data_IF_831886535998
#
_entry.id   IF_831886535998
#
_cell.length_a   1.000
_cell.length_b   1.000
_cell.length_c   1.000
_cell.angle_alpha   90.00
_cell.angle_beta   90.00
_cell.angle_gamma   90.00
#
_symmetry.space_group_name_H-M   'P 1'
#
loop_
_entity.id
_entity.type
_entity.pdbx_description
1 polymer ?
#
# COMPACT_ATOMS: atom_id res chain seq x y z
N UNK A 1 39.83 7.83 -36.24
CA UNK A 1 38.79 7.55 -35.67
C UNK A 1 38.62 5.96 -35.69
N UNK A 2 39.09 4.97 -34.65
CA UNK A 2 38.62 3.81 -34.73
C UNK A 2 37.30 3.60 -34.14
N UNK A 3 36.65 3.25 -35.08
CA UNK A 3 35.51 2.80 -34.78
C UNK A 3 35.10 1.18 -33.42
N UNK A 4 35.12 1.87 -32.40
CA UNK A 4 34.31 0.72 -31.21
C UNK A 4 33.57 0.12 -31.32
N UNK A 5 33.63 -1.13 -32.30
CA UNK A 5 33.00 -2.02 -32.46
C UNK A 5 32.52 -2.84 -30.93
N UNK A 6 31.37 -2.72 -30.26
CA UNK A 6 30.76 -2.99 -29.00
C UNK A 6 30.61 -4.75 -29.57
N UNK A 7 31.45 -5.80 -29.37
CA UNK A 7 31.15 -7.21 -29.56
C UNK A 7 29.69 -7.15 -28.61
N UNK A 8 28.30 -7.11 -29.19
CA UNK A 8 27.41 -7.77 -27.93
C UNK A 8 28.11 -9.29 -27.84
N UNK A 9 28.32 -9.59 -26.40
CA UNK A 9 28.54 -11.03 -25.94
C UNK A 9 27.73 -11.56 -25.90
N UNK A 10 27.39 -12.75 -26.54
CA UNK A 10 26.25 -13.84 -26.32
C UNK A 10 25.93 -14.21 -24.76
N UNK A 11 24.74 -13.61 -24.40
CA UNK A 11 24.31 -13.84 -23.11
C UNK A 11 24.61 -15.60 -22.60
N UNK A 12 25.28 -15.89 -21.60
CA UNK A 12 25.40 -16.87 -20.60
C UNK A 12 23.95 -17.71 -20.36
N UNK A 13 23.86 -19.20 -20.33
CA UNK A 13 22.39 -19.56 -19.75
C UNK A 13 21.96 -18.75 -18.76
N UNK A 14 23.04 -18.61 -17.66
CA UNK A 14 22.03 -18.32 -16.34
C UNK A 14 21.70 -16.53 -16.42
N UNK A 15 22.43 -15.89 -17.06
CA UNK A 15 21.88 -14.57 -17.53
C UNK A 15 20.24 -14.87 -18.43
N UNK A 16 20.43 -15.54 -19.64
CA UNK A 16 19.33 -16.01 -20.51
C UNK A 16 18.16 -16.25 -19.39
N UNK A 17 18.41 -16.91 -18.40
CA UNK A 17 17.58 -17.67 -17.35
C UNK A 17 16.60 -16.54 -16.66
N UNK A 18 17.44 -15.96 -16.33
CA UNK A 18 16.91 -14.48 -15.43
C UNK A 18 16.64 -13.61 -15.85
N UNK A 19 16.63 -13.56 -17.49
CA UNK A 19 16.09 -12.50 -18.18
C UNK A 19 14.29 -12.97 -18.46
N UNK A 20 14.72 -14.12 -18.76
CA UNK A 20 12.96 -14.69 -18.98
C UNK A 20 12.54 -14.76 -17.75
N UNK A 21 12.76 -15.12 -16.67
CA UNK A 21 12.14 -14.58 -15.23
C UNK A 21 11.68 -13.21 -14.95
N UNK A 22 12.04 -12.38 -15.18
CA UNK A 22 11.80 -10.62 -15.18
C UNK A 22 10.88 -10.69 -16.35
N UNK A 23 10.56 -11.79 -17.00
CA UNK A 23 8.99 -11.15 -18.37
C UNK A 23 8.23 -12.00 -17.78
N UNK A 24 8.49 -13.49 -16.99
CA UNK A 24 7.50 -14.42 -17.01
C UNK A 24 7.07 -14.45 -15.15
N UNK A 25 8.23 -14.54 -14.65
CA UNK A 25 8.01 -14.72 -13.01
C UNK A 25 7.73 -16.59 -12.98
N UNK A 26 8.68 -17.22 -13.74
CA UNK A 26 8.23 -18.40 -14.18
C UNK A 26 9.22 -19.04 -13.06
N UNK A 27 8.54 -20.19 -12.47
CA UNK A 27 8.97 -20.53 -10.95
C UNK A 27 10.01 -21.74 -11.40
N UNK A 28 10.44 -22.13 -12.52
CA UNK A 28 11.14 -22.88 -12.75
C UNK A 28 12.51 -22.17 -12.51
N UNK A 29 12.83 -21.24 -12.74
CA UNK A 29 14.07 -20.51 -12.66
C UNK A 29 13.91 -20.09 -11.37
N UNK A 30 13.51 -20.89 -10.52
CA UNK A 30 13.83 -20.50 -8.95
C UNK A 30 13.90 -21.69 -8.20
N UNK A 31 15.48 -21.61 -7.45
CA UNK A 31 15.49 -22.81 -6.33
C UNK A 31 14.63 -23.00 -5.86
N UNK A 32 14.20 -24.74 -5.99
CA UNK A 32 13.29 -25.32 -4.23
C UNK A 32 13.36 -24.61 -2.89
N UNK A 33 14.76 -24.24 -2.65
CA UNK A 33 14.62 -23.90 -1.36
C UNK A 33 14.94 -22.59 -1.28
N UNK A 34 14.60 -21.76 -2.16
CA UNK A 34 15.15 -20.21 -2.52
C UNK A 34 14.53 -19.64 -1.04
N UNK A 35 14.73 -18.22 -0.90
CA UNK A 35 14.12 -16.93 0.06
C UNK A 35 14.45 -15.86 -0.45
N UNK A 36 12.71 -15.21 -0.48
CA UNK A 36 12.52 -14.24 -0.50
C UNK A 36 12.28 -13.33 0.44
N UNK A 37 12.89 -12.06 0.60
CA UNK A 37 12.60 -11.16 1.58
C UNK A 37 12.03 -9.72 1.06
N UNK A 38 11.01 -9.50 1.62
CA UNK A 38 10.34 -8.02 1.25
C UNK A 38 11.11 -7.26 2.38
N UNK A 39 12.33 -6.13 1.96
CA UNK A 39 12.88 -5.47 2.99
C UNK A 39 12.07 -3.85 3.59
N UNK A 40 10.65 -3.87 2.74
CA UNK A 40 9.89 -2.89 3.37
C UNK A 40 9.12 -2.91 3.94
N UNK A 41 8.28 -4.46 4.02
CA UNK A 41 7.26 -4.80 5.29
C UNK A 41 8.18 -6.20 6.26
N UNK A 42 9.42 -6.49 5.84
CA UNK A 42 9.84 -7.49 6.67
C UNK A 42 9.45 -9.16 6.42
N UNK A 43 8.49 -9.14 5.43
CA UNK A 43 7.77 -10.05 5.08
C UNK A 43 9.09 -11.56 4.67
N UNK A 44 9.33 -12.87 5.04
CA UNK A 44 9.67 -13.98 4.41
C UNK A 44 9.16 -14.97 3.62
N UNK A 45 9.39 -15.08 2.92
CA UNK A 45 8.80 -16.22 1.70
C UNK A 45 9.81 -17.64 1.23
N UNK A 46 9.43 -18.50 1.77
CA UNK A 46 10.71 -20.08 1.79
C UNK A 46 10.39 -21.16 0.78
N UNK A 47 10.48 -21.00 0.10
CA UNK A 47 10.63 -22.45 -1.07
C UNK A 47 9.96 -21.49 -2.13
N UNK A 48 10.27 -22.39 -3.12
CA UNK A 48 9.09 -22.09 -4.32
C UNK A 48 8.03 -21.78 -4.53
N UNK A 49 7.19 -23.13 -3.52
CA UNK A 49 5.91 -22.97 -3.45
C UNK A 49 5.05 -21.99 -2.57
N UNK A 50 5.55 -21.02 -1.84
CA UNK A 50 5.88 -20.29 -1.14
C UNK A 50 5.52 -18.87 -1.53
N UNK A 51 6.85 -18.64 -2.31
CA UNK A 51 7.49 -17.98 -3.60
C UNK A 51 6.59 -17.59 -4.41
N UNK A 52 5.76 -18.94 -4.89
CA UNK A 52 4.79 -18.29 -6.34
C UNK A 52 3.48 -18.49 -5.48
N UNK A 53 2.84 -18.30 -4.29
CA UNK A 53 1.66 -17.70 -3.79
C UNK A 53 1.57 -16.53 -3.46
N UNK A 54 2.86 -16.10 -3.24
CA UNK A 54 3.55 -14.85 -2.99
C UNK A 54 3.19 -14.40 -4.06
N UNK A 55 3.80 -14.60 -5.35
CA UNK A 55 4.11 -13.92 -6.72
C UNK A 55 2.40 -13.94 -7.36
N UNK A 56 1.86 -14.93 -7.16
CA UNK A 56 0.68 -15.20 -8.17
C UNK A 56 -0.71 -14.11 -7.13
N UNK A 57 -0.76 -14.23 -5.89
CA UNK A 57 -1.48 -13.20 -4.72
C UNK A 57 -1.16 -11.92 -5.45
N UNK A 58 0.38 -11.19 -5.42
CA UNK A 58 0.28 -9.82 -5.82
C UNK A 58 0.16 -9.63 -7.19
N UNK A 59 0.25 -10.62 -8.20
CA UNK A 59 0.43 -9.77 -9.39
C UNK A 59 -1.30 -10.16 -9.99
N UNK A 60 -2.05 -11.23 -9.67
CA UNK A 60 -3.14 -11.78 -10.18
C UNK A 60 -4.95 -11.98 -9.39
N UNK A 61 -4.30 -11.62 -8.19
CA UNK A 61 -5.52 -12.44 -6.61
C UNK A 61 -5.93 -10.53 -6.54
N UNK A 62 -4.50 -10.04 -5.74
CA UNK A 62 -4.87 -8.54 -4.99
C UNK A 62 -4.85 -7.13 -6.39
N UNK A 63 -4.00 -7.63 -7.22
CA UNK A 63 -3.70 -6.41 -8.10
C UNK A 63 -3.56 -7.28 -9.98
N UNK A 64 -4.62 -7.03 -10.48
CA UNK A 64 -4.01 -7.12 -12.04
C UNK A 64 -2.77 -6.33 -12.58
N UNK A 65 -1.72 -6.74 -12.66
CA UNK A 65 -0.52 -6.22 -12.56
C UNK A 65 1.00 -6.77 -13.59
N UNK A 66 1.98 -6.16 -13.61
CA UNK A 66 3.16 -6.54 -13.87
C UNK A 66 4.31 -5.99 -13.64
N UNK A 67 5.66 -6.23 -13.53
CA UNK A 67 6.66 -5.84 -13.39
C UNK A 67 7.17 -5.32 -14.77
N UNK A 68 7.55 -4.02 -15.07
CA UNK A 68 8.26 -3.18 -16.10
C UNK A 68 9.08 -2.77 -15.45
N UNK A 69 10.67 -4.01 -16.02
CA UNK A 69 11.88 -3.93 -15.86
C UNK A 69 12.44 -2.82 -16.92
N UNK A 70 12.76 -1.59 -16.89
CA UNK A 70 14.07 -0.82 -17.24
C UNK A 70 15.47 -0.46 -17.15
N UNK A 71 15.90 -1.01 -16.09
CA UNK A 71 17.11 -1.51 -15.99
C UNK A 71 17.84 -2.25 -15.38
N UNK A 72 19.06 -3.40 -15.40
CA UNK A 72 19.09 -4.16 -14.76
C UNK A 72 20.69 -4.86 -14.68
N UNK A 73 21.41 -5.41 -13.94
CA UNK A 73 22.72 -6.17 -14.07
C UNK A 73 22.29 -7.47 -13.26
N UNK A 74 23.13 -8.18 -14.55
CA UNK A 74 23.28 -9.21 -14.46
C UNK A 74 24.36 -10.49 -15.06
N UNK A 75 25.23 -10.84 -13.59
CA UNK A 75 26.26 -11.55 -13.53
C UNK A 75 26.28 -13.20 -13.08
N UNK A 76 26.90 -13.94 -13.15
CA UNK A 76 26.81 -15.71 -12.94
C UNK A 76 25.97 -15.42 -11.48
N UNK A 77 26.28 -14.92 -10.67
CA UNK A 77 26.25 -14.97 -9.01
C UNK A 77 24.71 -13.63 -8.32
N UNK A 78 24.92 -12.95 -9.22
CA UNK A 78 24.01 -11.56 -8.85
C UNK A 78 23.46 -11.08 -10.03
N UNK A 79 22.14 -10.95 -9.57
CA UNK A 79 21.19 -10.04 -10.64
C UNK A 79 20.61 -8.92 -9.76
N UNK A 80 20.47 -7.69 -10.63
CA UNK A 80 19.51 -6.58 -9.98
C UNK A 80 18.45 -5.65 -11.32
N UNK A 81 17.46 -5.88 -10.56
CA UNK A 81 16.33 -5.19 -11.60
C UNK A 81 15.94 -4.32 -11.45
N UNK A 82 15.52 -2.93 -11.44
CA UNK A 82 14.74 -1.86 -11.45
C UNK A 82 13.78 -1.90 -12.69
N UNK A 83 12.70 -1.75 -11.70
CA UNK A 83 11.16 -1.91 -12.67
C UNK A 83 10.37 -1.17 -12.41
N UNK A 84 9.31 -1.06 -12.85
CA UNK A 84 8.08 -0.49 -11.82
C UNK A 84 6.88 -1.59 -11.82
N UNK A 85 6.01 -1.87 -10.66
CA UNK A 85 4.89 -2.56 -10.53
C UNK A 85 3.73 -1.73 -10.66
N UNK A 86 3.46 -1.91 -11.97
CA UNK A 86 2.22 -1.80 -12.41
C UNK A 86 0.76 -2.75 -12.75
N UNK A 87 -0.19 -1.90 -12.95
CA UNK A 87 -1.34 -2.74 -12.76
C UNK A 87 -2.83 -2.01 -12.40
N UNK A 88 -3.53 -2.59 -11.63
CA UNK A 88 -5.03 -2.25 -11.08
C UNK A 88 -5.02 -3.05 -10.08
N UNK A 89 -5.65 -2.23 -8.68
CA UNK A 89 -5.98 -2.72 -7.20
C UNK A 89 -7.60 -3.53 -7.48
N UNK A 90 -7.63 -4.93 -7.92
CA UNK A 90 -8.56 -5.80 -7.87
C UNK A 90 -9.04 -6.93 -6.48
N UNK A 91 -8.28 -7.05 -5.93
CA UNK A 91 -8.37 -7.89 -4.71
C UNK A 91 -8.24 -7.04 -3.43
N UNK A 92 -8.56 -8.19 -2.47
CA UNK A 92 -8.59 -7.56 -0.75
C UNK A 92 -7.20 -7.34 -0.73
N UNK A 93 -6.56 -6.53 -0.27
CA UNK A 93 -5.27 -6.70 0.39
C UNK A 93 -4.87 -5.55 2.11
N UNK A 94 -3.92 -6.60 3.19
CA UNK A 94 -4.05 -5.85 3.95
C UNK A 94 -5.65 -5.66 5.00
N UNK A 95 -6.59 -6.25 4.53
CA UNK A 95 -8.17 -5.83 4.92
C UNK A 95 -8.99 -4.69 4.30
N UNK A 96 -8.02 -4.26 3.39
CA UNK A 96 -8.58 -3.17 2.30
C UNK A 96 -9.57 -3.60 0.89
N UNK A 97 -10.66 -3.90 0.86
CA UNK A 97 -10.58 -3.86 -0.31
C UNK A 97 -10.64 -3.45 -1.46
N UNK A 98 -11.13 -4.19 -2.54
CA UNK A 98 -10.32 -3.61 -4.09
C UNK A 98 -10.75 -1.91 -4.00
N UNK A 99 -9.89 -1.12 -4.61
CA UNK A 99 -10.73 0.02 -5.54
C UNK A 99 -10.39 0.38 -6.19
N UNK A 100 -10.31 -0.45 -7.72
CA UNK A 100 -9.67 -0.29 -9.01
C UNK A 100 -8.92 0.67 -9.46
N UNK A 101 -8.49 1.61 -8.64
CA UNK A 101 -7.30 2.20 -8.71
C UNK A 101 -6.08 1.79 -9.51
N UNK A 102 -5.10 2.13 -10.38
CA UNK A 102 -4.03 1.72 -11.20
C UNK A 102 -3.03 2.13 -9.76
N UNK A 103 -1.69 1.30 -10.34
CA UNK A 103 -0.58 1.48 -9.55
C UNK A 103 0.92 1.85 -10.49
N UNK A 104 1.52 2.45 -10.42
CA UNK A 104 2.93 2.56 -11.05
C UNK A 104 4.14 2.83 -9.63
N UNK A 105 4.39 2.13 -9.37
CA UNK A 105 5.65 2.07 -7.81
C UNK A 105 6.55 1.28 -8.30
N UNK A 106 7.77 2.28 -8.08
CA UNK A 106 9.38 1.88 -8.09
C UNK A 106 9.34 0.82 -7.69
N UNK A 107 10.08 -0.11 -7.88
CA UNK A 107 10.79 -1.61 -7.47
C UNK A 107 12.06 -1.82 -7.92
N UNK A 108 12.87 -2.37 -6.75
CA UNK A 108 13.65 -2.84 -7.31
C UNK A 108 14.00 -4.09 -6.65
N UNK A 109 14.56 -5.29 -7.15
CA UNK A 109 14.97 -6.45 -6.80
C UNK A 109 16.35 -7.15 -6.84
N UNK A 110 17.18 -7.60 -6.09
CA UNK A 110 18.49 -7.76 -5.94
C UNK A 110 18.43 -9.61 -5.65
N UNK A 111 18.85 -10.16 -6.89
CA UNK A 111 18.95 -11.59 -6.42
C UNK A 111 20.20 -12.26 -6.46
N UNK A 112 20.74 -13.50 -5.40
CA UNK A 112 21.66 -13.89 -5.45
C UNK A 112 21.05 -15.28 -5.92
N UNK A 113 22.39 -15.90 -7.11
CA UNK A 113 22.27 -16.83 -7.82
C UNK A 113 23.22 -18.21 -7.76
N UNK A 114 22.61 -19.08 -7.99
CA UNK A 114 23.38 -20.85 -7.72
C UNK A 114 22.56 -21.24 -8.82
N UNK A 115 23.96 -21.87 -9.34
CA UNK A 115 23.42 -23.17 -10.52
C UNK A 115 22.39 -22.34 -11.73
N UNK A 116 22.27 -21.16 -11.99
CA UNK A 116 21.74 -20.46 -12.75
C UNK A 116 20.37 -20.40 -12.25
N UNK A 117 19.98 -20.62 -11.25
CA UNK A 117 18.89 -20.29 -10.76
C UNK A 117 18.79 -19.31 -9.53
N UNK A 118 17.64 -18.75 -9.43
CA UNK A 118 17.35 -17.70 -7.92
C UNK A 118 17.64 -18.11 -6.81
N UNK A 119 18.35 -17.96 -5.89
CA UNK A 119 18.86 -18.97 -4.39
C UNK A 119 18.03 -18.07 -3.78
N UNK A 120 18.12 -16.51 -3.37
CA UNK A 120 17.90 -15.50 -3.00
C UNK A 120 17.28 -14.15 -3.52
N UNK A 121 15.93 -13.41 -3.02
CA UNK A 121 15.89 -12.60 -3.41
C UNK A 121 15.81 -11.39 -2.48
N UNK A 122 15.79 -10.17 -2.34
CA UNK A 122 15.86 -8.63 -1.81
C UNK A 122 14.75 -8.00 -2.48
N UNK A 123 13.62 -7.91 -2.11
CA UNK A 123 12.66 -7.17 -2.77
C UNK A 123 12.55 -5.42 -2.10
N UNK A 124 13.21 -4.52 -2.82
CA UNK A 124 12.64 -3.22 -2.13
C UNK A 124 11.34 -2.63 -2.85
N UNK A 125 10.39 -2.62 -2.45
CA UNK A 125 9.40 -1.71 -3.39
C UNK A 125 8.66 -0.91 -1.87
N UNK A 126 8.16 0.28 -2.80
CA UNK A 126 7.71 1.24 -1.79
C UNK A 126 6.04 1.32 -1.73
N UNK A 127 6.31 0.15 -0.54
CA UNK A 127 4.35 -0.10 -0.36
C UNK A 127 3.55 1.35 0.60
N UNK A 128 4.19 2.03 0.75
CA UNK A 128 3.69 3.36 1.29
C UNK A 128 2.97 4.12 -0.16
N UNK A 129 4.08 4.12 -1.29
CA UNK A 129 3.53 4.33 -2.27
C UNK A 129 2.23 3.77 -2.87
N UNK A 130 2.24 2.78 -2.84
CA UNK A 130 1.57 1.25 -3.63
C UNK A 130 -0.08 2.06 -2.78
N UNK A 131 0.30 1.27 -1.32
CA UNK A 131 -1.04 2.14 -0.62
C UNK A 131 -1.78 3.85 -0.67
N UNK A 132 -0.75 4.38 -1.03
CA UNK A 132 -1.01 5.74 -1.69
C UNK A 132 -1.87 6.12 -2.91
N UNK A 133 -1.33 5.33 -3.70
CA UNK A 133 -1.83 4.99 -4.70
C UNK A 133 -3.49 4.94 -5.64
N UNK A 134 -3.20 4.10 -4.66
CA UNK A 134 -4.50 3.10 -4.33
C UNK A 134 -5.59 3.97 -3.03
N UNK A 135 -5.01 4.41 -2.73
CA UNK A 135 -6.09 5.47 -1.52
C UNK A 135 -6.21 4.99 -0.32
N UNK A 136 -5.44 4.14 0.22
CA UNK A 136 -5.32 3.21 1.36
C UNK A 136 -3.90 3.79 2.39
N UNK A 137 -3.58 4.51 2.27
CA UNK A 137 -2.49 4.79 3.02
C UNK A 137 -2.94 6.45 3.16
N UNK A 138 -3.06 6.09 4.39
CA UNK A 138 -2.66 7.87 5.76
C UNK A 138 -1.27 7.53 5.52
N UNK A 139 -0.84 8.00 4.56
CA UNK A 139 0.78 8.07 4.63
C UNK A 139 1.31 9.44 5.83
N UNK A 140 2.12 8.98 6.60
CA UNK A 140 2.19 10.58 7.92
C UNK A 140 2.89 11.48 6.90
N UNK A 141 3.18 11.55 5.71
CA UNK A 141 3.54 12.70 4.77
C UNK A 141 3.37 13.40 3.43
N UNK A 142 1.59 13.03 3.32
CA UNK A 142 0.98 13.60 2.44
C UNK A 142 1.38 15.05 2.55
N UNK A 143 1.41 15.99 1.76
CA UNK A 143 1.58 17.43 2.59
C UNK A 143 -0.17 17.61 1.73
N UNK A 144 -0.50 17.97 3.06
CA UNK A 144 -1.82 18.93 3.34
C UNK A 144 -2.23 20.12 3.41
N UNK A 145 -2.78 21.13 3.10
CA UNK A 145 -2.60 22.29 3.47
C UNK A 145 -3.41 22.61 5.18
N UNK A 146 -4.51 21.93 5.42
CA UNK A 146 -5.55 21.86 5.89
C UNK A 146 -5.58 21.08 6.73
N UNK A 147 -5.93 20.57 7.94
CA UNK A 147 -6.54 19.45 8.78
C UNK A 147 -7.47 19.57 9.49
N UNK A 148 -8.77 18.95 9.41
CA UNK A 148 -9.72 18.89 10.22
C UNK A 148 -9.55 17.64 11.06
N UNK A 149 -9.72 17.89 12.34
CA UNK A 149 -9.88 17.24 13.60
C UNK A 149 -11.18 17.31 14.13
N UNK A 150 -12.10 15.95 13.77
CA UNK A 150 -13.17 16.03 14.88
C UNK A 150 -13.02 15.18 15.53
N UNK A 151 -13.46 16.05 17.32
CA UNK A 151 -12.82 15.63 18.71
C UNK A 151 -14.25 15.15 19.16
N UNK A 152 -14.22 14.19 19.65
CA UNK A 152 -15.44 13.30 20.12
C UNK A 152 -14.54 12.55 21.55
N UNK A 153 -15.79 13.15 22.55
CA UNK A 153 -15.60 12.69 23.78
C UNK A 153 -16.57 11.46 24.27
N UNK A 154 -16.29 10.29 24.01
CA UNK A 154 -17.42 9.21 24.69
C UNK A 154 -17.16 8.69 25.72
N UNK A 155 -18.77 8.34 25.47
CA UNK A 155 -19.45 8.25 27.26
C UNK A 155 -18.42 7.28 27.98
N UNK A 156 -18.05 7.28 29.38
CA UNK A 156 -17.73 5.84 29.94
C UNK A 156 -17.73 4.73 29.36
N UNK A 157 -17.02 3.83 29.19
CA UNK A 157 -17.17 2.57 28.88
C UNK A 157 -17.82 1.75 27.43
N UNK A 158 -18.18 3.13 26.52
CA UNK A 158 -18.75 3.16 25.47
C UNK A 158 -16.97 2.68 24.17
N UNK A 159 -16.04 3.05 24.22
CA UNK A 159 -15.20 2.69 23.11
C UNK A 159 -15.24 1.55 22.31
N UNK A 160 -15.31 0.35 23.31
CA UNK A 160 -15.46 -0.80 22.37
C UNK A 160 -16.73 -0.77 21.28
N UNK A 161 -17.63 -0.33 21.84
CA UNK A 161 -18.91 -0.60 20.24
C UNK A 161 -18.56 0.59 19.72
N UNK A 162 -18.21 1.60 19.66
CA UNK A 162 -17.77 2.91 19.10
C UNK A 162 -16.15 2.51 18.43
N UNK A 163 -15.97 1.23 18.51
CA UNK A 163 -14.74 0.16 17.89
C UNK A 163 -14.92 -0.30 16.71
N UNK A 164 -16.21 -0.91 17.15
CA UNK A 164 -16.68 -1.67 16.18
C UNK A 164 -17.89 -0.85 14.78
N UNK A 165 -18.62 0.29 15.59
CA UNK A 165 -18.90 0.72 14.11
C UNK A 165 -17.89 1.57 13.49
N UNK A 166 -16.44 2.22 14.29
CA UNK A 166 -15.33 2.78 13.20
C UNK A 166 -15.10 1.43 12.11
N UNK A 167 -14.80 0.15 12.53
CA UNK A 167 -14.41 -1.24 11.84
C UNK A 167 -15.52 -0.94 10.63
N UNK A 168 -16.99 -0.90 11.26
CA UNK A 168 -18.24 -1.07 10.15
C UNK A 168 -17.82 0.15 9.21
N UNK A 169 -17.97 1.20 9.55
CA UNK A 169 -16.83 2.62 8.67
C UNK A 169 -16.26 2.66 7.93
N UNK A 170 -15.44 1.46 7.97
CA UNK A 170 -13.97 1.55 7.32
C UNK A 170 -14.32 0.19 6.36
N UNK A 171 -15.19 -1.47 6.65
CA UNK A 171 -15.14 -1.80 5.76
C UNK A 171 -16.78 -1.67 4.55
N UNK A 172 -17.20 -0.57 5.09
CA UNK A 172 -18.11 0.25 4.18
C UNK A 172 -17.78 1.50 2.88
N UNK A 173 -16.21 1.06 3.45
CA UNK A 173 -16.06 2.64 2.80
C UNK A 173 -16.82 4.56 2.89
N UNK A 174 -17.34 4.36 4.13
CA UNK A 174 -18.16 5.42 4.33
C UNK A 174 -16.98 6.37 4.83
N UNK A 175 -15.96 6.26 4.84
CA UNK A 175 -14.91 7.73 4.84
C UNK A 175 -14.79 8.69 4.41
N UNK A 176 -14.98 9.99 4.63
CA UNK A 176 -15.23 11.25 3.86
C UNK A 176 -13.52 10.85 2.19
N UNK A 177 -14.42 11.73 1.52
CA UNK A 177 -12.58 11.80 0.35
C UNK A 177 -11.80 12.55 0.86
N UNK A 178 -10.66 12.44 1.20
CA UNK A 178 -9.93 13.30 1.86
C UNK A 178 -8.43 12.64 1.89
N UNK A 179 -7.09 13.32 1.49
CA UNK A 179 -5.75 12.94 1.26
C UNK A 179 -5.23 12.40 2.39
N UNK A 180 -5.65 12.26 3.48
CA UNK A 180 -5.16 11.43 4.87
C UNK A 180 -6.15 11.85 5.46
N UNK A 181 -6.18 10.26 6.47
CA UNK A 181 -7.02 10.23 7.32
C UNK A 181 -6.65 9.77 8.37
N UNK A 182 -6.87 9.52 9.53
CA UNK A 182 -6.40 9.08 10.98
C UNK A 182 -7.82 8.97 11.60
N UNK A 183 -7.11 7.47 12.32
CA UNK A 183 -8.45 7.42 13.79
C UNK A 183 -7.39 7.60 14.45
N UNK A 184 -7.52 8.39 15.89
CA UNK A 184 -6.55 8.85 17.51
C UNK A 184 -7.43 8.41 18.30
N UNK A 185 -7.01 7.59 19.18
CA UNK A 185 -7.51 7.79 20.54
C UNK A 185 -6.53 8.41 21.89
N UNK A 186 -6.75 8.60 22.93
CA UNK A 186 -6.16 9.07 23.76
C UNK A 186 -5.22 7.97 24.33
N UNK A 187 -3.85 8.09 24.53
CA UNK A 187 -2.91 7.30 25.45
C UNK A 187 -2.69 7.75 26.75
N UNK A 188 -2.57 8.81 27.25
CA UNK A 188 -2.63 9.75 28.61
C UNK A 188 -3.46 11.06 28.12
N UNK A 189 -3.75 11.56 29.24
CA UNK A 189 -4.77 12.98 29.10
C UNK A 189 -5.85 12.52 29.46
N UNK A 190 -7.22 13.42 29.01
CA UNK A 190 -8.44 13.48 28.66
C UNK A 190 -8.91 11.60 28.21
N UNK A 191 -9.64 10.72 29.31
CA UNK A 191 -9.86 9.22 28.81
C UNK A 191 -11.08 9.24 27.51
N UNK A 192 -10.80 8.24 26.77
CA UNK A 192 -12.39 8.27 26.12
C UNK A 192 -12.15 9.14 24.87
N UNK A 193 -11.28 9.61 24.42
CA UNK A 193 -11.38 10.52 23.66
C UNK A 193 -11.03 10.15 22.32
N UNK A 194 -11.73 10.42 21.29
CA UNK A 194 -11.68 9.56 19.38
C UNK A 194 -11.63 10.83 18.52
N UNK A 195 -10.74 10.99 17.77
CA UNK A 195 -10.50 11.99 16.96
C UNK A 195 -10.27 11.28 15.99
N UNK A 196 -11.16 11.96 15.03
CA UNK A 196 -10.75 11.68 13.54
C UNK A 196 -10.20 12.96 12.61
N UNK A 197 -9.05 12.72 12.18
CA UNK A 197 -7.95 13.52 11.51
C UNK A 197 -8.01 13.57 10.06
N UNK A 198 -8.61 14.71 9.29
CA UNK A 198 -8.56 14.42 7.87
C UNK A 198 -8.10 15.67 7.17
N UNK A 199 -7.33 15.25 6.06
CA UNK A 199 -6.40 16.13 5.81
C UNK A 199 -6.94 16.78 4.07
N UNK A 200 -6.69 18.09 3.73
CA UNK A 200 -7.53 18.30 2.39
C UNK A 200 -6.48 19.36 1.97
N UNK A 201 -6.35 19.76 0.89
CA UNK A 201 -5.58 21.07 -0.24
C UNK A 201 -6.04 22.22 0.14
N UNK A 202 -7.47 22.10 0.10
CA UNK A 202 -8.29 23.38 0.32
C UNK A 202 -9.83 23.02 1.12
N UNK A 203 -10.06 24.43 1.87
CA UNK A 203 -11.40 24.38 2.83
C UNK A 203 -12.82 23.84 1.46
N UNK A 204 -12.50 24.18 0.65
CA UNK A 204 -13.76 23.65 -0.62
C UNK A 204 -13.57 22.48 -1.05
N UNK A 205 -12.44 21.75 -0.55
CA UNK A 205 -12.41 20.24 -0.94
C UNK A 205 -12.79 19.21 0.36
N UNK A 206 -12.70 20.42 1.40
CA UNK A 206 -13.76 19.67 2.57
C UNK A 206 -14.74 19.82 2.61
N UNK A 207 -15.73 21.08 2.13
CA UNK A 207 -16.74 21.56 1.88
C UNK A 207 -17.52 20.40 1.05
N UNK A 208 -16.86 20.18 0.10
CA UNK A 208 -17.43 19.09 -1.17
C UNK A 208 -17.64 17.72 -0.63
N UNK A 209 -16.58 17.09 0.08
CA UNK A 209 -16.52 16.09 0.96
C UNK A 209 -17.53 15.46 1.63
N UNK A 210 -18.32 17.07 2.47
CA UNK A 210 -19.24 16.81 3.38
C UNK A 210 -20.61 16.76 2.67
N UNK A 211 -20.42 17.34 1.60
CA UNK A 211 -22.00 17.40 1.06
C UNK A 211 -22.59 16.66 0.74
N UNK A 212 -21.40 15.74 0.20
CA UNK A 212 -21.84 14.02 -0.58
C UNK A 212 -21.78 13.00 0.72
N UNK A 213 -21.42 12.99 1.62
CA UNK A 213 -21.45 11.89 2.45
C UNK A 213 -22.98 12.17 3.51
N UNK A 214 -23.03 13.23 3.85
CA UNK A 214 -24.16 13.64 4.47
C UNK A 214 -25.70 13.21 4.05
N UNK A 215 -25.54 13.44 2.47
CA UNK A 215 -26.59 12.71 1.98
C UNK A 215 -27.17 11.00 1.59
N UNK A 216 -26.10 10.55 2.15
CA UNK A 216 -25.92 8.69 2.21
C UNK A 216 -27.20 8.19 3.33
N UNK A 217 -28.38 7.67 3.11
CA UNK A 217 -28.57 7.33 4.31
C UNK A 217 -28.16 5.98 4.73
N UNK A 218 -26.92 5.42 4.41
CA UNK A 218 -26.92 4.37 5.21
C UNK A 218 -25.30 5.06 6.22
N UNK A 219 -25.21 5.71 5.60
CA UNK A 219 -23.95 6.73 6.75
C UNK A 219 -24.51 7.83 7.86
N UNK A 220 -26.08 8.45 7.87
CA UNK A 220 -26.88 8.88 8.52
C UNK A 220 -27.26 7.90 9.37
N UNK A 221 -27.81 6.20 9.28
CA UNK A 221 -28.20 4.95 9.72
C UNK A 221 -26.84 5.37 11.17
N UNK A 222 -25.33 4.81 10.80
CA UNK A 222 -24.56 5.00 10.58
C UNK A 222 -24.21 5.69 12.20
N UNK A 223 -24.15 7.25 11.67
CA UNK A 223 -23.72 8.24 12.43
C UNK A 223 -24.90 8.56 13.67
N UNK A 224 -26.29 7.98 13.55
CA UNK A 224 -27.43 7.78 14.48
C UNK A 224 -26.78 6.78 15.26
N UNK A 225 -26.19 5.96 15.20
CA UNK A 225 -25.60 5.16 16.48
C UNK A 225 -24.67 5.40 17.02
N UNK A 226 -23.55 5.91 16.13
CA UNK A 226 -22.80 6.43 16.57
C UNK A 226 -22.48 7.59 17.78
N UNK A 227 -23.24 8.27 17.73
CA UNK A 227 -24.10 9.63 18.31
C UNK A 227 -24.36 9.28 19.64
N UNK A 228 -25.05 7.93 19.50
CA UNK A 228 -25.29 7.46 20.90
C UNK A 228 -24.51 7.46 21.77
N UNK A 229 -23.19 7.16 21.23
CA UNK A 229 -21.92 6.70 22.14
C UNK A 229 -21.26 7.41 22.71
N UNK A 230 -21.71 9.04 22.32
CA UNK A 230 -20.70 10.30 22.06
C UNK A 230 -21.59 11.16 22.79
N UNK A 231 -20.62 11.84 24.27
CA UNK A 231 -21.25 12.91 25.39
C UNK A 231 -21.22 14.24 24.56
N UNK A 232 -19.93 14.69 24.23
CA UNK A 232 -19.66 15.74 23.15
C UNK A 232 -19.19 15.87 22.37
N UNK A 233 -18.89 17.10 20.97
CA UNK A 233 -17.97 16.75 20.01
C UNK A 233 -17.58 18.22 19.77
N UNK A 234 -16.23 18.68 19.30
CA UNK A 234 -15.71 20.00 18.61
C UNK A 234 -14.81 20.23 17.33
N UNK A 235 -14.72 20.41 16.66
CA UNK A 235 -14.31 20.60 15.51
C UNK A 235 -12.97 21.86 15.04
N UNK A 236 -11.56 21.17 14.74
CA UNK A 236 -10.89 22.16 14.84
C UNK A 236 -10.24 21.85 13.07
N UNK A 237 -9.92 23.43 13.01
CA UNK A 237 -9.69 22.83 11.52
C UNK A 237 -8.29 24.21 11.53
N UNK A 238 -6.91 23.13 11.54
CA UNK A 238 -5.87 23.75 11.39
C UNK A 238 -5.22 23.92 10.22
N UNK A 239 -4.18 25.03 10.15
CA UNK A 239 -3.85 25.11 8.60
C UNK A 239 -1.97 24.22 8.75
N UNK A 240 -1.62 23.62 7.44
CA UNK A 240 -0.65 23.17 7.63
C UNK A 240 0.75 24.24 7.59
N UNK A 241 1.76 24.29 8.24
CA UNK A 241 2.63 25.45 8.17
C UNK A 241 4.20 24.81 7.10
N UNK A 242 3.98 23.72 7.06
CA UNK A 242 5.18 23.01 6.67
C UNK A 242 5.12 21.31 6.22
#
# INVERSE_FOLDING_TARGET
>A
MEEVTLQKEALNKTQQNILNYFQTHDLKYIAEDAVFRNLTTGEVYKGREEIGAMLHFMYHIAFDARAESYNYVITDKKAVVEAYFKGRHIGEIGGYKATNKEVDVPLCVSYDLEDGLIKEARIYMLSEVMLAQVGLASGPNQKVNFLVRDIFQLKFGHFKPVKELLNEMRDKQMMPEAKSSRVLTDFTGDAYRLILENGFDSLMEYETSMSGGTADPEWQQWYKRFMEHVESSHREILKQIF
#
